data_IF_194353539989
#
_entry.id   IF_194353539989
#
_cell.length_a   1.000
_cell.length_b   1.000
_cell.length_c   1.000
_cell.angle_alpha   90.00
_cell.angle_beta   90.00
_cell.angle_gamma   90.00
#
_symmetry.space_group_name_H-M   'P 1'
#
loop_
_entity.id
_entity.type
_entity.pdbx_description
1 polymer ?
#
# COMPACT_ATOMS: atom_id res chain seq x y z
N UNK A 1 6.91 -43.23 21.05
CA UNK A 1 7.34 -44.44 21.93
C UNK A 1 7.66 -44.16 23.07
N UNK A 2 9.13 -43.29 23.20
CA UNK A 2 9.82 -43.20 24.44
C UNK A 2 8.70 -42.07 25.55
N UNK A 3 8.09 -40.95 24.89
CA UNK A 3 7.16 -40.48 25.69
C UNK A 3 6.02 -41.11 25.81
N UNK A 4 5.32 -42.24 25.48
CA UNK A 4 4.56 -42.62 25.49
C UNK A 4 4.82 -43.76 26.80
N UNK A 5 6.11 -44.25 26.70
CA UNK A 5 6.48 -44.95 27.81
C UNK A 5 6.03 -44.59 29.08
N UNK A 6 7.10 -42.95 29.63
CA UNK A 6 6.64 -41.97 30.52
C UNK A 6 5.48 -41.59 30.80
N UNK A 7 4.64 -41.82 29.84
CA UNK A 7 3.13 -41.45 30.13
C UNK A 7 2.33 -42.79 30.57
N UNK A 8 3.07 -43.84 30.50
CA UNK A 8 2.27 -44.92 30.78
C UNK A 8 3.01 -45.49 32.16
N UNK A 9 3.75 -44.82 32.77
CA UNK A 9 3.85 -44.96 34.72
C UNK A 9 4.21 -44.17 34.97
N UNK A 10 2.84 -44.04 35.53
CA UNK A 10 2.48 -42.61 36.29
C UNK A 10 3.32 -42.59 38.03
N UNK A 11 4.01 -43.44 38.60
CA UNK A 11 4.85 -42.99 39.65
C UNK A 11 6.43 -42.16 38.75
N UNK A 12 6.36 -41.28 39.30
CA UNK A 12 7.26 -40.35 38.55
C UNK A 12 8.91 -40.81 38.89
N UNK A 13 9.18 -41.23 40.50
CA UNK A 13 10.21 -42.29 40.42
C UNK A 13 10.87 -43.37 39.74
N UNK A 14 9.45 -44.08 38.98
CA UNK A 14 9.94 -44.97 38.27
C UNK A 14 10.05 -44.93 36.91
N UNK A 15 9.21 -43.73 36.12
CA UNK A 15 9.56 -43.52 35.23
C UNK A 15 10.97 -42.63 34.52
N UNK A 16 11.02 -41.86 35.90
CA UNK A 16 12.95 -41.28 35.66
C UNK A 16 13.64 -42.08 35.32
N UNK A 17 13.63 -43.42 36.26
CA UNK A 17 14.53 -43.90 36.33
C UNK A 17 14.36 -45.08 35.46
N UNK A 18 13.72 -45.46 34.21
CA UNK A 18 14.11 -46.36 32.88
C UNK A 18 14.91 -46.19 32.41
N UNK A 19 15.69 -47.59 32.20
CA UNK A 19 16.58 -47.42 31.10
C UNK A 19 16.82 -46.70 30.52
N UNK A 20 17.22 -46.09 29.12
CA UNK A 20 17.58 -45.40 28.30
C UNK A 20 17.00 -44.42 27.96
N UNK A 21 15.89 -43.64 28.57
CA UNK A 21 15.14 -42.37 28.98
C UNK A 21 16.45 -41.53 28.84
N UNK A 22 16.91 -40.87 29.65
CA UNK A 22 17.84 -39.72 29.45
C UNK A 22 18.46 -39.92 28.09
N UNK A 23 19.39 -40.76 27.66
CA UNK A 23 20.00 -40.47 26.52
C UNK A 23 18.85 -40.52 25.13
N UNK A 24 17.81 -41.08 25.17
CA UNK A 24 16.80 -41.09 24.10
C UNK A 24 16.66 -40.04 24.34
N UNK A 25 15.83 -39.24 25.45
CA UNK A 25 15.80 -37.45 25.07
C UNK A 25 16.28 -36.46 24.46
N UNK A 26 17.96 -36.89 25.15
CA UNK A 26 18.98 -36.06 24.72
C UNK A 26 19.66 -36.30 23.11
N UNK A 27 19.21 -37.21 22.65
CA UNK A 27 19.04 -37.82 21.06
C UNK A 27 18.59 -37.06 20.47
N UNK A 28 17.00 -37.15 20.80
CA UNK A 28 15.78 -36.03 20.34
C UNK A 28 16.12 -34.58 20.16
N UNK A 29 15.95 -34.09 21.44
CA UNK A 29 16.70 -32.94 21.58
C UNK A 29 17.72 -32.83 20.73
N UNK A 30 18.81 -33.36 20.29
CA UNK A 30 20.03 -32.94 19.19
C UNK A 30 19.46 -32.75 18.10
N UNK A 31 18.76 -34.17 17.26
CA UNK A 31 18.24 -34.42 16.39
C UNK A 31 17.13 -33.16 16.29
N UNK A 32 16.38 -32.70 17.14
CA UNK A 32 15.09 -31.64 17.45
C UNK A 32 15.95 -30.33 16.78
N UNK A 33 17.15 -30.06 17.52
CA UNK A 33 18.14 -28.66 17.48
C UNK A 33 18.59 -28.74 15.47
N UNK A 34 19.10 -29.88 15.10
CA UNK A 34 19.56 -29.97 13.90
C UNK A 34 18.50 -29.58 12.84
N UNK A 35 17.39 -30.25 12.90
CA UNK A 35 15.75 -29.75 12.04
C UNK A 35 15.50 -28.64 11.81
N UNK A 36 15.36 -27.81 13.48
CA UNK A 36 15.02 -26.15 13.96
C UNK A 36 15.99 -25.84 12.78
N UNK A 37 17.10 -26.12 13.11
CA UNK A 37 18.58 -25.12 12.38
C UNK A 37 18.39 -24.87 11.15
N UNK A 38 18.08 -26.11 10.19
CA UNK A 38 18.43 -26.04 8.82
C UNK A 38 16.66 -26.12 8.68
N UNK A 39 16.01 -26.16 9.28
CA UNK A 39 14.66 -25.49 8.87
C UNK A 39 14.65 -23.44 8.82
N UNK A 40 15.29 -23.34 9.54
CA UNK A 40 15.50 -21.83 9.94
C UNK A 40 16.29 -21.26 8.55
N UNK A 41 17.66 -22.15 8.18
CA UNK A 41 18.18 -21.53 7.18
C UNK A 41 17.57 -21.82 6.21
N UNK A 42 16.83 -22.83 5.57
CA UNK A 42 15.71 -22.93 4.61
C UNK A 42 14.47 -21.85 4.56
N UNK A 43 14.00 -20.98 5.29
CA UNK A 43 13.51 -20.26 5.67
C UNK A 43 13.98 -18.67 5.56
N UNK A 44 15.05 -18.47 6.08
CA UNK A 44 15.75 -17.22 5.75
C UNK A 44 16.15 -17.32 4.02
N UNK A 45 16.71 -18.22 3.32
CA UNK A 45 16.88 -18.41 2.03
C UNK A 45 15.29 -18.05 0.78
N UNK A 46 14.38 -18.33 1.59
CA UNK A 46 12.93 -17.61 0.96
C UNK A 46 12.88 -16.98 1.53
N UNK A 47 12.73 -16.16 2.49
CA UNK A 47 13.18 -14.55 3.04
C UNK A 47 13.87 -13.98 2.14
N UNK A 48 15.06 -13.88 2.01
CA UNK A 48 16.21 -13.33 0.78
C UNK A 48 15.37 -13.47 -0.66
N UNK A 49 14.76 -14.68 -1.10
CA UNK A 49 14.14 -14.51 -2.39
C UNK A 49 13.16 -13.66 -2.75
N UNK A 50 12.28 -13.59 -1.84
CA UNK A 50 11.10 -12.43 -1.58
C UNK A 50 10.94 -11.97 -0.29
N UNK A 51 11.34 -10.83 -0.36
CA UNK A 51 11.79 -9.82 1.22
C UNK A 51 10.39 -9.53 1.83
N UNK A 52 9.20 -9.30 1.14
CA UNK A 52 8.03 -9.45 2.29
C UNK A 52 7.48 -10.40 3.17
N UNK A 53 8.68 -11.71 3.04
CA UNK A 53 8.52 -12.99 3.86
C UNK A 53 8.90 -12.71 5.44
N UNK A 54 9.42 -11.42 5.28
CA UNK A 54 10.38 -11.22 6.77
C UNK A 54 8.82 -10.32 7.27
N UNK A 55 7.75 -9.93 6.76
CA UNK A 55 6.51 -9.30 7.58
C UNK A 55 5.71 -10.43 7.68
N UNK A 56 5.76 -11.79 7.80
CA UNK A 56 4.73 -13.21 7.61
C UNK A 56 5.28 -14.01 8.83
N UNK A 57 4.57 -14.31 9.87
CA UNK A 57 5.03 -15.66 10.61
C UNK A 57 6.18 -16.63 9.70
N UNK A 58 6.10 -17.20 10.68
CA UNK A 58 7.43 -18.41 9.80
C UNK A 58 6.28 -19.05 10.09
N UNK A 59 5.24 -19.57 10.82
CA UNK A 59 4.00 -20.29 10.45
C UNK A 59 3.34 -20.27 9.28
N UNK A 60 2.82 -19.15 8.99
CA UNK A 60 2.23 -18.51 8.07
C UNK A 60 2.93 -18.77 6.32
N UNK A 61 4.66 -18.64 6.50
CA UNK A 61 5.05 -18.80 5.48
C UNK A 61 5.91 -19.97 4.98
N UNK A 62 5.95 -21.03 6.41
CA UNK A 62 5.67 -22.77 6.06
C UNK A 62 4.08 -22.97 5.08
N UNK A 63 2.97 -22.35 5.36
CA UNK A 63 1.93 -22.68 4.85
C UNK A 63 1.58 -22.25 3.36
N UNK A 64 2.20 -20.86 3.28
CA UNK A 64 2.58 -20.34 1.80
C UNK A 64 3.18 -21.21 0.91
N UNK A 65 4.42 -21.76 1.44
CA UNK A 65 5.60 -23.05 0.70
C UNK A 65 4.93 -24.01 0.74
N UNK A 66 4.56 -24.67 1.36
CA UNK A 66 3.77 -26.18 1.25
C UNK A 66 2.55 -26.28 0.33
N UNK A 67 1.88 -24.84 0.18
CA UNK A 67 0.68 -24.59 -1.04
C UNK A 67 1.14 -23.90 -1.79
N UNK A 68 2.25 -24.03 -2.14
CA UNK A 68 3.06 -23.11 -2.86
C UNK A 68 2.61 -23.53 -5.04
N UNK A 69 2.03 -24.66 -4.71
CA UNK A 69 2.00 -25.26 -6.24
C UNK A 69 0.60 -25.06 -6.60
N UNK A 70 -0.09 -24.75 -5.15
CA UNK A 70 -1.83 -24.03 -5.49
C UNK A 70 -1.86 -22.73 -5.03
N UNK A 71 -2.11 -21.56 -6.37
CA UNK A 71 -1.80 -20.77 -6.18
C UNK A 71 -3.54 -20.03 -5.34
N UNK A 72 -4.50 -20.98 -5.93
CA UNK A 72 -5.72 -20.67 -4.97
C UNK A 72 -5.70 -20.58 -3.29
N UNK A 73 -5.12 -21.30 -2.89
CA UNK A 73 -4.41 -21.94 -2.04
C UNK A 73 -3.88 -20.64 -0.95
N UNK A 74 -2.24 -20.33 -1.45
CA UNK A 74 -1.68 -19.30 -1.55
C UNK A 74 -2.64 -18.00 -1.37
N UNK A 75 -3.48 -17.77 -2.33
CA UNK A 75 -4.28 -16.39 -2.13
C UNK A 75 -4.86 -15.87 -1.04
N UNK A 76 -5.18 -17.20 -0.03
CA UNK A 76 -5.90 -16.54 1.25
C UNK A 76 -4.59 -16.03 1.83
N UNK A 77 -3.24 -15.96 1.85
CA UNK A 77 -2.19 -15.67 2.58
C UNK A 77 -1.94 -14.34 1.90
N UNK A 78 -2.36 -13.61 0.69
CA UNK A 78 -2.02 -12.65 0.46
C UNK A 78 -2.67 -10.85 0.74
N UNK A 79 -3.42 -11.06 1.74
CA UNK A 79 -3.62 -10.33 2.78
C UNK A 79 -2.75 -9.88 3.86
N UNK A 80 -1.72 -10.68 4.17
CA UNK A 80 -0.56 -10.43 4.98
C UNK A 80 0.62 -10.32 3.68
N UNK A 81 0.54 -9.94 2.99
CA UNK A 81 1.82 -10.18 2.28
C UNK A 81 1.39 -8.06 1.23
N UNK A 82 0.39 -8.25 1.57
CA UNK A 82 0.07 -6.93 0.39
C UNK A 82 -0.93 -5.79 1.33
N UNK A 83 -0.88 -4.70 0.87
CA UNK A 83 -2.08 -3.69 1.76
C UNK A 83 -4.03 -4.33 1.28
N UNK A 84 -3.88 -4.56 0.05
CA UNK A 84 -5.15 -4.26 -0.12
C UNK A 84 -5.69 -5.81 -1.33
N UNK A 85 -4.65 -6.15 -2.14
CA UNK A 85 -4.97 -7.54 -2.09
C UNK A 85 -5.55 -9.26 -1.50
N UNK A 86 -6.37 -9.04 -1.41
CA UNK A 86 -7.21 -10.34 -1.21
C UNK A 86 -7.00 -11.64 -1.91
N UNK A 87 -7.11 -11.25 -3.27
CA UNK A 87 -7.37 -12.85 -4.19
C UNK A 87 -6.78 -12.60 -5.26
N UNK A 88 -6.84 -13.36 -6.55
CA UNK A 88 -6.53 -13.50 -7.72
C UNK A 88 -7.63 -14.21 -8.73
N UNK A 89 -8.29 -13.76 -9.53
CA UNK A 89 -9.10 -14.66 -10.62
C UNK A 89 -8.05 -14.76 -11.84
N UNK A 90 -8.34 -16.06 -11.87
CA UNK A 90 -7.97 -17.16 -12.92
C UNK A 90 -8.35 -17.04 -14.16
N UNK A 91 -7.61 -17.27 -14.89
CA UNK A 91 -8.49 -17.49 -16.27
C UNK A 91 -8.72 -19.16 -16.25
N UNK A 92 -10.43 -19.41 -16.63
CA UNK A 92 -11.01 -20.44 -16.92
C UNK A 92 -10.11 -21.23 -18.47
N UNK A 93 -10.22 -22.22 -18.23
CA UNK A 93 -9.96 -22.83 -19.90
C UNK A 93 -10.60 -24.52 -19.76
N UNK A 94 -11.77 -24.91 -20.67
CA UNK A 94 -12.20 -25.93 -20.53
C UNK A 94 -12.88 -26.42 -19.08
N UNK A 95 -13.40 -25.28 -18.73
CA UNK A 95 -14.23 -25.40 -17.24
C UNK A 95 -13.46 -25.75 -16.19
N UNK A 96 -12.03 -25.76 -16.16
CA UNK A 96 -10.58 -25.77 -14.95
C UNK A 96 -10.18 -24.81 -15.07
N UNK A 97 -9.64 -24.55 -13.45
CA UNK A 97 -9.25 -22.88 -13.69
C UNK A 97 -7.27 -23.46 -13.76
N UNK A 98 -7.14 -22.67 -14.58
CA UNK A 98 -5.64 -22.41 -14.82
C UNK A 98 -4.96 -21.63 -13.33
N UNK A 99 -3.63 -21.69 -13.67
CA UNK A 99 -2.85 -21.36 -12.66
C UNK A 99 -2.32 -19.74 -13.34
N UNK A 100 -3.12 -19.08 -14.29
CA UNK A 100 -2.34 -17.82 -14.89
C UNK A 100 -3.25 -17.01 -14.40
N UNK A 101 -2.69 -16.12 -13.54
CA UNK A 101 -4.08 -14.82 -12.41
C UNK A 101 -4.04 -13.86 -13.57
N UNK A 102 -5.20 -14.02 -13.97
CA UNK A 102 -5.77 -12.33 -15.22
C UNK A 102 -6.30 -10.97 -14.50
N UNK A 103 -7.18 -11.21 -13.13
CA UNK A 103 -6.89 -9.91 -12.70
C UNK A 103 -7.00 -9.99 -10.85
N UNK A 104 -6.79 -9.15 -10.23
CA UNK A 104 -6.56 -8.63 -8.80
C UNK A 104 -7.98 -8.34 -8.39
N UNK A 105 -8.49 -9.42 -6.84
CA UNK A 105 -9.31 -8.58 -5.92
C UNK A 105 -9.05 -8.30 -4.77
N UNK A 106 -9.16 -6.80 -3.88
CA UNK A 106 -9.26 -6.17 -3.03
C UNK A 106 -10.00 -6.68 -2.06
N UNK A 107 -9.81 -6.87 -0.78
CA UNK A 107 -10.28 -6.85 0.07
C UNK A 107 -11.78 -6.19 0.85
N UNK A 108 -11.83 -4.70 -0.28
CA UNK A 108 -13.52 -4.09 -0.38
C UNK A 108 -13.99 -4.87 -1.59
N UNK A 109 -13.63 -5.84 -2.30
CA UNK A 109 -14.47 -6.22 -3.31
C UNK A 109 -13.97 -5.99 -4.72
N UNK A 110 -13.22 -4.84 -4.51
CA UNK A 110 -12.39 -4.11 -6.06
C UNK A 110 -12.40 -4.89 -6.76
N UNK A 111 -12.36 -5.40 -8.04
CA UNK A 111 -11.89 -6.20 -9.27
C UNK A 111 -11.22 -5.33 -10.19
N UNK A 112 -9.98 -5.46 -10.80
CA UNK A 112 -8.54 -4.95 -11.55
C UNK A 112 -8.26 -6.18 -12.21
N UNK A 113 -7.90 -5.95 -13.59
CA UNK A 113 -7.94 -6.38 -14.75
C UNK A 113 -6.43 -6.22 -14.63
N UNK A 114 -5.46 -7.18 -14.85
CA UNK A 114 -4.24 -7.23 -15.31
C UNK A 114 -3.70 -6.77 -16.56
N UNK A 115 -2.77 -5.99 -16.47
CA UNK A 115 -2.33 -5.93 -18.40
C UNK A 115 -1.53 -6.76 -19.09
N UNK A 116 -1.03 -7.30 -17.64
CA UNK A 116 0.24 -8.42 -18.38
C UNK A 116 -0.51 -9.47 -17.28
N UNK A 117 -0.94 -11.38 -17.84
CA UNK A 117 -1.56 -12.24 -17.12
C UNK A 117 -0.22 -12.58 -16.15
N UNK A 118 -0.08 -13.17 -15.02
CA UNK A 118 0.45 -13.65 -14.32
C UNK A 118 0.74 -15.07 -13.87
N UNK A 119 2.00 -15.72 -14.68
CA UNK A 119 1.84 -16.85 -14.22
C UNK A 119 2.64 -17.73 -13.21
N UNK A 120 1.25 -18.01 -12.11
CA UNK A 120 1.64 -18.62 -10.74
C UNK A 120 1.79 -19.83 -10.68
N UNK A 121 3.20 -20.33 -11.41
CA UNK A 121 3.77 -21.78 -11.76
C UNK A 121 5.37 -21.64 -11.22
N UNK A 122 5.57 -22.53 -10.66
CA UNK A 122 6.70 -23.30 -9.56
C UNK A 122 7.23 -22.52 -8.86
N UNK A 123 8.29 -21.98 -8.02
CA UNK A 123 8.31 -21.94 -6.86
C UNK A 123 7.63 -20.15 -6.31
N UNK A 124 7.07 -20.14 -5.09
CA UNK A 124 6.28 -19.60 -4.67
C UNK A 124 6.73 -17.77 -4.84
N UNK A 125 7.75 -17.61 -4.22
CA UNK A 125 8.93 -16.63 -4.47
C UNK A 125 9.23 -16.10 -5.64
N UNK A 126 8.99 -16.90 -6.91
CA UNK A 126 9.10 -16.01 -7.77
C UNK A 126 7.98 -15.64 -8.76
N UNK A 127 7.03 -16.66 -8.41
CA UNK A 127 5.80 -15.91 -9.23
C UNK A 127 5.24 -15.01 -8.13
N UNK A 128 5.11 -14.94 -7.05
CA UNK A 128 4.95 -14.01 -5.71
C UNK A 128 5.42 -12.30 -6.60
N UNK A 129 6.58 -12.65 -6.75
CA UNK A 129 7.30 -11.44 -7.34
C UNK A 129 6.88 -10.87 -8.54
N UNK A 130 6.53 -11.78 -9.90
CA UNK A 130 6.18 -11.10 -10.84
C UNK A 130 4.84 -10.84 -10.68
N UNK A 131 3.75 -10.84 -10.05
CA UNK A 131 2.86 -10.68 -9.20
C UNK A 131 2.40 -9.20 -8.92
N UNK A 132 3.70 -9.40 -8.42
CA UNK A 132 3.91 -7.57 -7.64
C UNK A 132 4.26 -6.60 -8.82
N UNK A 133 5.43 -7.13 -9.80
CA UNK A 133 5.56 -6.48 -11.09
C UNK A 133 4.07 -6.25 -12.03
N UNK A 134 3.76 -6.95 -12.35
CA UNK A 134 2.20 -7.05 -13.09
C UNK A 134 1.04 -5.99 -12.40
N UNK A 135 1.37 -6.12 -11.19
CA UNK A 135 0.26 -5.00 -10.24
C UNK A 135 0.54 -4.23 -10.52
N UNK A 136 2.12 -3.70 -10.38
CA UNK A 136 2.81 -1.87 -10.43
C UNK A 136 2.67 -1.75 -12.09
N UNK A 137 2.50 -2.38 -13.49
CA UNK A 137 2.21 -2.60 -14.29
C UNK A 137 1.23 -1.92 -14.69
N UNK A 138 0.12 -2.74 -13.85
CA UNK A 138 -0.97 -2.76 -14.13
C UNK A 138 -1.92 -0.96 -13.30
N UNK A 139 -1.68 -0.80 -12.35
CA UNK A 139 -1.69 0.53 -11.54
C UNK A 139 -1.33 1.27 -13.07
N UNK A 140 -0.09 1.80 -13.29
CA UNK A 140 1.02 2.10 -14.07
C UNK A 140 0.19 2.64 -15.61
N UNK A 141 -0.33 1.41 -16.06
CA UNK A 141 -1.22 1.34 -17.39
C UNK A 141 -2.50 1.95 -17.39
N UNK A 142 -3.24 1.94 -16.07
CA UNK A 142 -4.85 3.02 -15.78
C UNK A 142 -4.21 3.87 -15.39
N UNK A 143 -3.16 4.32 -15.29
CA UNK A 143 -3.13 5.71 -14.48
C UNK A 143 -2.47 6.34 -15.47
N UNK A 144 -2.20 6.25 -16.65
CA UNK A 144 -1.37 6.57 -17.87
C UNK A 144 -2.80 7.00 -18.93
N UNK A 145 -3.13 5.89 -19.05
CA UNK A 145 -5.15 6.29 -19.90
C UNK A 145 -5.36 7.43 -18.78
N UNK A 146 -5.92 6.70 -17.83
CA UNK A 146 -7.24 7.85 -17.17
C UNK A 146 -6.45 9.36 -16.94
N UNK A 147 -5.27 9.59 -17.06
CA UNK A 147 -5.02 10.94 -17.53
C UNK A 147 -5.08 11.70 -18.29
N UNK A 148 -4.61 10.47 -19.48
CA UNK A 148 -4.95 11.63 -20.88
C UNK A 148 -6.68 11.54 -21.83
N UNK A 149 -7.38 10.27 -20.65
CA UNK A 149 -9.08 10.90 -20.82
C UNK A 149 -9.20 11.54 -19.99
N UNK A 150 -9.15 12.45 -19.19
CA UNK A 150 -9.66 12.96 -18.14
C UNK A 150 -10.16 14.28 -18.61
N UNK A 151 -9.70 14.95 -19.74
CA UNK A 151 -10.49 16.15 -20.32
C UNK A 151 -10.89 15.61 -21.26
N UNK A 152 -11.16 14.82 -21.44
CA UNK A 152 -12.31 14.37 -22.69
C UNK A 152 -13.56 13.75 -22.55
N UNK A 153 -14.01 13.00 -21.15
CA UNK A 153 -14.90 12.87 -20.36
C UNK A 153 -15.61 13.35 -19.69
N UNK A 154 -16.35 13.71 -19.34
CA UNK A 154 -17.62 14.00 -18.23
C UNK A 154 -16.98 13.30 -17.00
N UNK A 155 -16.43 14.08 -15.78
CA UNK A 155 -16.28 13.65 -14.63
C UNK A 155 -16.66 12.80 -13.78
N UNK A 156 -17.96 12.66 -13.60
CA UNK A 156 -18.92 11.91 -13.32
C UNK A 156 -18.24 10.39 -13.59
N UNK A 157 -18.51 10.52 -15.14
CA UNK A 157 -18.44 8.96 -15.62
C UNK A 157 -17.03 8.68 -15.82
N UNK A 158 -15.78 9.38 -15.93
CA UNK A 158 -14.71 9.45 -15.80
C UNK A 158 -13.68 8.51 -14.56
N UNK A 159 -14.71 8.88 -13.08
CA UNK A 159 -14.82 8.93 -12.15
C UNK A 159 -15.10 7.23 -12.18
N UNK A 160 -15.67 6.73 -12.50
CA UNK A 160 -17.30 5.24 -12.52
C UNK A 160 -15.79 4.43 -13.22
N UNK A 161 -15.30 4.83 -14.74
CA UNK A 161 -14.49 4.06 -15.18
C UNK A 161 -13.37 3.15 -14.91
N UNK A 162 -12.80 4.21 -14.11
CA UNK A 162 -11.43 3.63 -13.49
C UNK A 162 -11.34 3.25 -12.51
N UNK A 163 -10.28 1.94 -11.86
CA UNK A 163 -9.63 1.84 -10.36
C UNK A 163 -9.92 2.82 -9.13
N UNK A 164 -10.57 2.61 -8.55
CA UNK A 164 -10.40 3.33 -7.15
C UNK A 164 -8.93 4.63 -6.72
N UNK A 165 -8.31 3.76 -6.68
CA UNK A 165 -6.87 4.48 -6.53
C UNK A 165 -6.50 5.38 -7.82
N UNK A 166 -6.88 4.83 -8.87
CA UNK A 166 -6.46 5.52 -10.46
C UNK A 166 -7.28 6.62 -10.40
N UNK A 167 -8.33 6.71 -10.34
CA UNK A 167 -9.30 7.71 -10.52
C UNK A 167 -9.10 8.79 -9.13
N UNK A 168 -8.47 8.67 -7.97
CA UNK A 168 -7.93 9.31 -6.87
C UNK A 168 -6.57 10.18 -7.17
N UNK A 169 -5.78 9.02 -7.83
CA UNK A 169 -4.50 9.88 -8.63
C UNK A 169 -4.25 10.62 -9.78
N UNK A 170 -5.44 10.35 -10.34
CA UNK A 170 -5.33 10.79 -11.77
C UNK A 170 -6.31 12.22 -10.96
N UNK A 171 -7.51 12.40 -10.17
CA UNK A 171 -8.17 14.25 -9.72
C UNK A 171 -6.78 14.37 -9.11
N UNK A 172 -5.49 14.15 -8.53
CA UNK A 172 -5.11 14.90 -8.00
C UNK A 172 -3.84 15.40 -8.54
N UNK A 173 -3.32 14.57 -9.89
CA UNK A 173 -2.77 15.29 -11.05
C UNK A 173 -3.26 16.50 -11.77
N UNK A 174 -5.01 16.01 -11.95
CA UNK A 174 -5.45 17.08 -12.92
C UNK A 174 -5.38 18.56 -11.91
N UNK A 175 -6.02 18.30 -10.82
CA UNK A 175 -5.55 19.31 -9.25
C UNK A 175 -4.37 19.97 -9.63
N UNK A 176 -3.26 19.16 -9.86
CA UNK A 176 -2.19 19.88 -9.64
C UNK A 176 -2.10 21.12 -11.02
N UNK A 177 -2.29 20.09 -12.41
CA UNK A 177 -2.61 20.79 -13.45
C UNK A 177 -2.82 22.20 -13.41
N UNK A 178 -4.20 21.76 -13.07
CA UNK A 178 -5.57 23.24 -13.34
C UNK A 178 -4.99 24.27 -12.59
N UNK A 179 -4.47 23.91 -11.61
CA UNK A 179 -4.16 25.13 -10.12
C UNK A 179 -2.77 25.97 -10.71
N UNK A 180 -1.94 25.30 -11.58
CA UNK A 180 -0.80 25.53 -12.29
C UNK A 180 -0.71 26.36 -13.45
N UNK A 181 -2.29 25.55 -14.22
CA UNK A 181 -2.70 26.80 -15.58
C UNK A 181 -2.82 28.16 -15.15
N UNK A 182 -4.37 27.92 -13.61
CA UNK A 182 -4.98 28.80 -13.22
C UNK A 182 -3.47 30.14 -13.02
N UNK A 183 -2.84 29.64 -12.12
CA UNK A 183 -1.35 30.85 -11.69
C UNK A 183 -0.74 31.19 -13.03
N UNK A 184 -0.57 30.33 -14.26
CA UNK A 184 0.02 30.78 -15.58
C UNK A 184 -0.99 31.85 -16.55
N UNK A 185 -2.35 31.59 -16.32
CA UNK A 185 -3.32 32.33 -16.93
C UNK A 185 -3.22 33.79 -16.03
N UNK A 186 -2.77 34.00 -15.07
CA UNK A 186 -2.89 34.70 -13.77
C UNK A 186 -1.85 35.85 -14.36
N UNK A 187 -0.61 35.17 -14.04
CA UNK A 187 0.69 35.83 -15.13
C UNK A 187 0.27 36.53 -16.30
N UNK A 188 -0.19 36.04 -16.91
CA UNK A 188 -0.80 36.39 -18.69
C UNK A 188 -1.92 37.84 -18.58
N UNK A 189 -1.91 38.15 -17.37
CA UNK A 189 -2.64 39.29 -16.66
C UNK A 189 -4.76 38.86 -16.11
N UNK A 190 -4.98 37.73 -16.67
CA UNK A 190 -6.48 37.47 -15.86
C UNK A 190 -6.50 36.85 -14.24
N UNK A 191 -6.67 38.54 -13.74
CA UNK A 191 -6.83 38.59 -12.18
C UNK A 191 -8.09 37.39 -11.80
N UNK A 192 -8.79 37.08 -12.49
CA UNK A 192 -9.44 36.06 -12.38
C UNK A 192 -9.54 34.72 -12.31
N UNK A 193 -8.66 34.22 -12.61
CA UNK A 193 -8.30 32.97 -13.10
C UNK A 193 -8.27 31.94 -11.94
N UNK A 194 -7.60 31.99 -10.77
CA UNK A 194 -7.68 31.49 -9.90
C UNK A 194 -9.24 31.31 -8.67
N UNK A 195 -10.00 32.13 -8.73
CA UNK A 195 -11.20 32.75 -8.45
C UNK A 195 -12.19 31.68 -9.36
N UNK A 196 -12.05 31.97 -11.04
CA UNK A 196 -12.86 31.03 -11.63
C UNK A 196 -12.17 29.56 -11.45
N UNK A 197 -11.15 28.86 -11.06
CA UNK A 197 -10.86 27.62 -11.00
C UNK A 197 -11.50 27.54 -9.69
N UNK A 198 -11.70 28.08 -8.78
CA UNK A 198 -12.34 27.76 -7.47
C UNK A 198 -13.88 27.63 -7.50
N UNK A 199 -14.64 28.30 -8.31
CA UNK A 199 -16.07 28.20 -8.98
C UNK A 199 -16.08 26.94 -9.40
N UNK A 200 -15.11 26.40 -10.79
CA UNK A 200 -15.06 25.16 -11.22
C UNK A 200 -15.60 24.13 -10.49
N UNK A 201 -14.25 24.08 -8.57
CA UNK A 201 -13.80 23.11 -7.91
C UNK A 201 -15.38 22.75 -7.16
N UNK A 202 -15.84 24.01 -6.64
CA UNK A 202 -17.50 23.83 -6.21
C UNK A 202 -18.17 23.12 -6.81
N UNK A 203 -18.53 23.82 -8.55
CA UNK A 203 -19.61 22.86 -9.34
C UNK A 203 -19.04 21.63 -9.13
N UNK A 204 -17.98 20.59 -9.03
CA UNK A 204 -17.47 19.72 -9.75
C UNK A 204 -17.85 18.82 -7.88
N UNK A 205 -17.55 19.37 -6.94
CA UNK A 205 -17.94 18.95 -5.66
C UNK A 205 -19.72 19.35 -5.78
N UNK A 206 -20.58 19.79 -5.96
CA UNK A 206 -21.46 19.68 -6.13
C UNK A 206 -22.18 18.56 -6.47
N UNK A 207 -21.43 18.27 -7.82
CA UNK A 207 -21.85 17.13 -8.61
C UNK A 207 -21.38 15.78 -7.99
N UNK A 208 -20.35 15.60 -7.33
CA UNK A 208 -19.87 14.29 -6.80
C UNK A 208 -20.99 14.40 -5.71
N UNK A 209 -21.06 15.09 -4.40
CA UNK A 209 -22.46 15.14 -3.53
C UNK A 209 -23.64 14.87 -4.16
N UNK A 210 -24.23 15.17 -5.15
CA UNK A 210 -25.18 14.84 -5.90
C UNK A 210 -25.27 13.12 -6.82
N UNK A 211 -24.24 12.84 -6.73
CA UNK A 211 -23.65 11.39 -6.93
C UNK A 211 -23.88 10.85 -5.67
N UNK A 212 -23.53 10.84 -4.51
CA UNK A 212 -23.86 10.93 -3.48
C UNK A 212 -24.85 10.51 -2.78
N UNK A 213 -25.71 11.15 -3.16
CA UNK A 213 -27.27 11.28 -3.04
C UNK A 213 -27.88 10.04 -3.53
N UNK A 214 -27.33 9.28 -4.62
CA UNK A 214 -28.18 8.59 -5.76
C UNK A 214 -27.93 7.35 -5.29
N UNK A 215 -28.48 6.54 -5.88
CA UNK A 215 -28.08 4.90 -5.63
C UNK A 215 -26.92 4.56 -6.17
N UNK A 216 -25.89 3.88 -5.43
CA UNK A 216 -24.56 3.41 -5.77
C UNK A 216 -24.37 2.01 -4.90
N UNK A 217 -23.66 1.39 -5.38
CA UNK A 217 -23.02 0.34 -4.81
C UNK A 217 -21.82 0.67 -3.61
N UNK A 218 -21.84 -0.24 -2.59
CA UNK A 218 -20.97 -0.01 -1.57
C UNK A 218 -19.47 0.34 -1.85
N UNK A 219 -18.86 0.09 -3.27
CA UNK A 219 -17.78 0.13 -3.97
C UNK A 219 -17.53 1.77 -4.58
N UNK A 220 -18.76 2.07 -5.43
CA UNK A 220 -18.26 3.07 -5.85
C UNK A 220 -18.71 4.64 -4.51
N UNK A 221 -19.53 4.26 -3.90
CA UNK A 221 -20.10 4.98 -2.54
C UNK A 221 -18.87 5.16 -1.93
N UNK A 222 -17.99 4.61 -1.63
CA UNK A 222 -16.73 4.72 -0.82
C UNK A 222 -15.51 5.47 -1.75
N UNK A 223 -15.44 5.10 -2.63
CA UNK A 223 -14.87 5.82 -3.85
C UNK A 223 -14.88 6.42 -3.96
N UNK A 224 -16.13 7.45 -3.93
CA UNK A 224 -16.42 9.21 -4.36
C UNK A 224 -17.08 9.77 -3.19
N UNK A 225 -17.11 8.69 -2.04
CA UNK A 225 -16.43 9.51 -0.52
C UNK A 225 -15.06 9.96 -0.41
N UNK A 226 -14.46 8.86 -0.84
CA UNK A 226 -12.50 9.09 -1.03
C UNK A 226 -11.85 10.08 -1.62
N UNK A 227 -12.34 10.44 -2.90
CA UNK A 227 -12.43 11.34 -3.47
C UNK A 227 -13.20 12.78 -3.29
N UNK A 228 -14.09 12.79 -2.50
CA UNK A 228 -14.89 14.17 -1.97
C UNK A 228 -14.17 14.49 -1.19
N UNK A 229 -13.62 14.16 -0.16
CA UNK A 229 -12.75 14.15 1.13
C UNK A 229 -11.37 14.76 0.27
N UNK A 230 -10.79 14.27 -0.58
CA UNK A 230 -9.60 14.90 -0.94
C UNK A 230 -10.04 15.93 -1.46
N UNK A 231 -10.96 16.03 -2.64
CA UNK A 231 -11.60 17.60 -3.42
C UNK A 231 -11.67 18.85 -2.08
N UNK A 232 -12.68 18.27 -1.04
CA UNK A 232 -12.91 19.33 -0.19
C UNK A 232 -11.47 19.99 0.02
N UNK A 233 -10.68 19.40 0.63
CA UNK A 233 -8.88 19.54 0.78
C UNK A 233 -8.41 20.70 -0.13
N UNK A 234 -8.76 20.02 -1.56
CA UNK A 234 -7.98 20.86 -2.66
C UNK A 234 -8.88 22.20 -2.91
N UNK A 235 -10.03 22.31 -2.99
CA UNK A 235 -10.96 23.79 -2.79
C UNK A 235 -10.39 24.24 -1.66
N UNK A 236 -10.11 23.78 -0.47
CA UNK A 236 -9.81 24.68 0.86
C UNK A 236 -8.34 24.99 0.38
N UNK A 237 -7.57 24.74 -0.36
CA UNK A 237 -5.99 25.13 -0.02
C UNK A 237 -6.14 26.30 -1.30
N UNK A 238 -7.10 25.92 -2.39
CA UNK A 238 -6.83 27.46 -3.29
C UNK A 238 -8.12 28.42 -2.69
N UNK A 239 -8.83 28.08 -1.70
CA UNK A 239 -9.79 29.40 -1.34
C UNK A 239 -9.04 30.27 -0.46
N UNK A 240 -7.81 29.62 0.10
CA UNK A 240 -6.39 30.00 1.09
C UNK A 240 -5.69 31.01 0.45
N UNK A 241 -5.38 30.10 -0.83
CA UNK A 241 -4.45 31.03 -2.11
C UNK A 241 -5.14 32.21 -2.39
N UNK A 242 -6.94 32.54 -2.70
CA UNK A 242 -7.02 33.47 -3.13
C UNK A 242 -7.13 34.37 -1.85
N UNK A 243 -7.50 33.94 -0.49
CA UNK A 243 -7.73 34.82 0.88
C UNK A 243 -6.41 35.31 0.58
N UNK A 244 -4.86 34.63 0.86
CA UNK A 244 -3.62 35.38 0.75
C UNK A 244 -3.11 36.13 -0.08
N UNK A 245 -4.00 36.12 -1.39
CA UNK A 245 -3.57 36.65 -2.79
C UNK A 245 -2.54 35.93 -3.12
N UNK A 246 -1.93 34.90 -2.80
CA UNK A 246 -0.74 34.28 -3.77
C UNK A 246 -0.86 34.51 -5.34
N UNK A 247 0.01 35.11 -5.75
CA UNK A 247 -0.04 35.37 -7.25
C UNK A 247 0.97 34.31 -8.09
N UNK A 248 1.87 33.48 -7.62
CA UNK A 248 2.91 32.70 -8.33
C UNK A 248 2.85 31.54 -7.57
N UNK A 249 3.14 30.50 -8.49
CA UNK A 249 3.14 28.82 -8.48
C UNK A 249 4.60 28.84 -7.47
N UNK A 250 5.89 29.59 -7.48
CA UNK A 250 6.45 29.27 -6.47
C UNK A 250 6.30 29.88 -5.13
N UNK A 251 5.42 30.37 -4.73
CA UNK A 251 5.10 30.38 -3.46
C UNK A 251 4.72 29.63 -2.22
N UNK A 252 5.23 29.13 -1.13
CA UNK A 252 5.48 28.25 -0.21
C UNK A 252 4.02 27.88 0.16
N UNK A 253 2.57 28.43 0.30
CA UNK A 253 1.69 28.59 0.38
C UNK A 253 1.15 27.14 -0.41
N UNK A 254 1.55 27.34 -1.68
CA UNK A 254 1.12 25.72 -2.93
C UNK A 254 2.44 25.32 -2.82
N UNK A 255 3.86 25.77 -2.43
CA UNK A 255 4.52 24.94 -2.70
C UNK A 255 4.58 23.90 -1.62
N UNK A 256 4.07 24.06 -0.72
CA UNK A 256 4.10 22.98 1.02
C UNK A 256 2.64 21.98 0.36
N UNK A 257 1.90 21.99 -0.37
CA UNK A 257 0.88 21.37 -0.47
C UNK A 257 1.73 19.85 -1.40
N UNK A 258 1.02 18.92 -0.89
CA UNK A 258 1.57 17.53 -1.94
C UNK A 258 0.39 17.71 -3.38
N UNK A 259 1.33 17.37 -4.13
CA UNK A 259 1.07 17.56 -5.36
C UNK A 259 1.26 16.27 -6.27
N UNK A 260 0.57 15.90 -7.04
CA UNK A 260 0.73 14.79 -8.03
C UNK A 260 1.09 15.66 -9.76
N UNK A 261 1.98 14.88 -10.24
CA UNK A 261 2.47 14.92 -11.46
C UNK A 261 2.73 14.22 -12.21
N UNK A 262 2.25 14.07 -13.26
CA UNK A 262 2.44 13.23 -14.71
C UNK A 262 3.28 13.86 -15.37
N UNK A 263 4.55 13.25 -15.42
CA UNK A 263 5.54 13.15 -16.80
C UNK A 263 5.63 12.65 -17.97
N UNK A 264 5.19 13.15 -18.94
CA UNK A 264 4.88 12.62 -19.88
C UNK A 264 5.99 12.50 -20.55
N UNK A 265 7.17 12.82 -20.08
CA UNK A 265 8.57 12.17 -21.29
C UNK A 265 8.85 11.06 -20.90
N UNK A 266 8.96 10.76 -19.24
CA UNK A 266 9.61 9.93 -18.19
C UNK A 266 8.49 8.84 -18.13
N UNK A 267 6.84 8.98 -18.66
CA UNK A 267 5.47 8.06 -18.39
C UNK A 267 5.50 7.81 -17.00
N UNK A 268 5.75 8.88 -16.25
CA UNK A 268 5.93 8.76 -14.41
C UNK A 268 4.84 9.86 -13.84
N UNK A 269 4.33 9.24 -12.82
CA UNK A 269 3.79 10.01 -11.52
C UNK A 269 4.74 10.33 -10.85
N UNK A 270 4.98 11.76 -10.42
CA UNK A 270 5.85 12.35 -9.46
C UNK A 270 4.67 12.88 -8.27
N UNK A 271 5.29 12.77 -7.10
CA UNK A 271 4.67 12.99 -5.70
C UNK A 271 5.91 14.30 -5.31
N UNK A 272 5.58 15.74 -5.40
CA UNK A 272 6.02 16.84 -5.23
C UNK A 272 5.44 17.51 -3.77
N UNK A 273 6.36 17.85 -2.82
CA UNK A 273 5.84 18.98 -2.04
C UNK A 273 7.11 19.68 -2.05
N UNK A 274 7.61 21.03 -1.69
CA UNK A 274 8.19 22.17 -1.77
C UNK A 274 9.21 21.58 -2.65
N UNK A 275 10.73 21.13 -2.59
CA UNK A 275 11.98 20.81 -3.54
C UNK A 275 12.28 19.33 -3.50
N UNK A 276 10.97 18.27 -2.64
CA UNK A 276 11.34 16.82 -2.51
C UNK A 276 10.13 16.44 -4.27
N UNK A 277 11.27 15.65 -4.75
CA UNK A 277 10.49 15.06 -6.02
C UNK A 277 10.63 12.98 -5.47
N UNK A 278 9.62 12.68 -5.45
CA UNK A 278 9.30 11.44 -5.24
C UNK A 278 8.34 10.80 -6.06
N UNK A 279 9.14 9.60 -6.72
CA UNK A 279 8.28 8.53 -8.02
C UNK A 279 7.30 7.63 -7.19
N UNK A 280 6.03 8.28 -7.43
CA UNK A 280 5.18 7.20 -7.41
C UNK A 280 5.29 5.76 -7.45
N UNK A 281 5.24 4.60 -6.26
CA UNK A 281 5.38 3.46 -6.26
C UNK A 281 4.55 2.26 -6.86
N UNK A 282 3.35 2.99 -7.36
CA UNK A 282 2.60 2.20 -8.06
C UNK A 282 1.72 0.97 -7.65
N UNK A 283 2.25 0.64 -6.22
CA UNK A 283 1.46 -0.71 -5.29
C UNK A 283 -0.22 -0.62 -5.37
N UNK A 284 -0.64 -1.21 -5.13
CA UNK A 284 -2.24 -1.50 -5.48
C UNK A 284 -2.61 -2.03 -4.23
N UNK A 285 -3.35 -0.65 -3.64
CA UNK A 285 -3.80 -0.30 -2.24
C UNK A 285 -5.09 -0.26 -2.07
N UNK A 286 -6.30 -0.35 -3.36
CA UNK A 286 -7.33 -0.89 -3.69
C UNK A 286 -8.24 0.46 -3.38
N UNK A 287 -9.64 0.16 -2.64
CA UNK A 287 -10.54 1.20 -2.65
C UNK A 287 -10.51 2.21 -1.19
N UNK A 288 -9.50 1.95 -0.45
CA UNK A 288 -9.76 2.65 0.98
C UNK A 288 -9.65 3.96 1.63
N UNK A 289 -10.21 4.04 2.00
CA UNK A 289 -10.89 5.63 2.74
C UNK A 289 -9.69 6.31 2.90
N UNK A 290 -9.55 7.77 2.61
CA UNK A 290 -8.66 8.77 3.29
C UNK A 290 -8.67 9.58 4.40
N UNK A 291 -7.68 10.06 4.89
CA UNK A 291 -7.57 10.72 5.99
C UNK A 291 -8.22 12.11 5.84
N UNK A 292 -8.83 13.13 6.30
CA UNK A 292 -9.16 14.15 6.40
C UNK A 292 -7.99 14.70 6.74
N UNK A 293 -7.87 15.38 5.74
CA UNK A 293 -6.53 16.40 5.57
C UNK A 293 -6.46 18.00 6.46
N UNK A 294 -5.50 18.13 7.31
CA UNK A 294 -5.86 19.13 8.18
C UNK A 294 -4.85 19.92 8.22
N UNK A 295 -4.15 21.06 8.67
CA UNK A 295 -3.13 22.05 8.47
C UNK A 295 -1.67 21.08 9.59
N UNK A 296 -2.02 20.23 10.33
CA UNK A 296 -1.45 19.27 10.97
C UNK A 296 -0.91 18.35 10.41
N UNK A 297 -2.03 17.54 9.74
CA UNK A 297 -1.75 16.48 8.86
C UNK A 297 -0.20 16.94 7.63
N UNK A 298 -0.95 18.32 6.89
CA UNK A 298 0.10 18.66 5.96
C UNK A 298 1.78 19.15 6.29
N UNK A 299 1.30 19.63 7.62
CA UNK A 299 2.59 19.47 8.28
C UNK A 299 3.75 18.90 8.37
N UNK A 300 2.69 17.29 8.64
CA UNK A 300 3.48 16.11 8.71
C UNK A 300 3.70 15.47 7.33
N UNK A 301 3.42 15.70 6.73
CA UNK A 301 3.64 15.34 5.22
C UNK A 301 4.89 16.19 4.52
N UNK A 302 5.14 17.53 4.99
CA UNK A 302 5.90 18.04 4.27
C UNK A 302 7.33 17.71 5.28
N UNK A 303 7.22 17.38 6.80
CA UNK A 303 8.56 16.81 7.06
C UNK A 303 8.87 15.22 7.13
N UNK A 304 7.72 15.08 7.13
CA UNK A 304 8.22 13.01 6.56
C UNK A 304 8.53 12.69 4.96
N UNK A 305 8.18 13.85 3.88
CA UNK A 305 8.68 13.67 2.78
C UNK A 305 10.18 14.69 2.72
N UNK A 306 10.27 15.58 3.23
CA UNK A 306 11.60 16.22 3.37
C UNK A 306 13.15 15.38 4.08
N UNK A 307 12.26 14.21 5.01
CA UNK A 307 13.03 13.67 5.68
C UNK A 307 13.52 12.34 4.56
N UNK A 308 12.14 12.01 4.17
CA UNK A 308 12.62 10.72 2.79
C UNK A 308 13.56 11.36 1.78
N UNK A 309 13.74 12.57 1.16
CA UNK A 309 14.31 13.26 0.27
C UNK A 309 15.79 13.35 0.70
N UNK A 310 15.82 13.57 1.66
CA UNK A 310 17.22 13.73 2.34
C UNK A 310 18.03 11.66 3.07
N UNK A 311 16.92 11.11 2.77
CA UNK A 311 17.23 9.49 2.83
C UNK A 311 17.20 9.36 4.56
N UNK A 312 16.06 10.05 5.20
CA UNK A 312 16.31 9.80 6.48
C UNK A 312 14.55 9.18 7.24
N UNK A 313 14.92 9.13 8.10
CA UNK A 313 13.73 8.55 8.71
C UNK A 313 13.04 10.25 9.40
N UNK A 314 11.83 9.57 9.99
CA UNK A 314 10.88 10.63 10.22
C UNK A 314 10.41 10.34 11.84
N UNK A 315 10.11 10.82 12.63
CA UNK A 315 10.00 10.70 13.87
C UNK A 315 8.59 12.00 13.95
N UNK A 316 7.42 11.50 13.48
CA UNK A 316 6.04 12.29 14.31
C UNK A 316 5.84 12.07 15.87
N UNK A 317 6.35 12.86 16.65
CA UNK A 317 5.77 12.57 17.90
C UNK A 317 4.72 13.37 18.56
N UNK A 318 3.58 12.83 19.37
CA UNK A 318 2.46 13.81 20.03
C UNK A 318 1.82 12.40 20.43
N UNK A 319 0.65 12.42 21.36
CA UNK A 319 -0.37 11.57 22.06
C UNK A 319 -0.72 10.78 21.43
N UNK A 320 -1.38 9.68 22.17
CA UNK A 320 -1.67 8.53 22.10
C UNK A 320 -3.00 8.71 21.20
N UNK A 321 -3.34 8.46 20.17
CA UNK A 321 -5.25 8.74 19.21
C UNK A 321 -4.77 9.84 18.55
N UNK A 322 -4.04 10.50 18.20
CA UNK A 322 -3.87 11.73 17.32
C UNK A 322 -3.29 11.64 16.15
N UNK A 323 -3.50 10.45 15.73
CA UNK A 323 -3.03 9.76 13.90
C UNK A 323 -2.21 10.31 13.75
N UNK A 324 -0.91 9.65 14.48
CA UNK A 324 0.67 9.87 13.90
C UNK A 324 0.82 8.70 12.90
N UNK A 325 0.31 7.44 13.23
CA UNK A 325 0.15 6.26 12.13
C UNK A 325 -0.65 6.45 11.15
N UNK A 326 -2.11 7.03 11.31
CA UNK A 326 -2.79 7.18 10.02
C UNK A 326 -2.52 8.23 9.00
N UNK A 327 -1.91 9.08 9.48
CA UNK A 327 -0.94 10.40 8.90
C UNK A 327 -0.02 9.37 7.76
N UNK A 328 1.06 8.71 8.67
CA UNK A 328 2.09 7.84 7.73
C UNK A 328 1.53 7.24 6.77
N UNK A 329 0.40 6.38 7.40
CA UNK A 329 -0.42 5.22 6.20
C UNK A 329 -0.89 6.28 4.58
N UNK A 330 -1.38 6.92 5.46
CA UNK A 330 -2.24 8.20 4.39
C UNK A 330 -1.04 8.22 2.87
N UNK A 331 -0.09 9.11 3.84
CA UNK A 331 0.95 9.49 2.93
C UNK A 331 1.62 8.44 2.34
N UNK A 332 1.85 6.96 2.95
CA UNK A 332 2.47 6.07 2.15
C UNK A 332 1.62 5.77 0.92
N UNK A 333 0.05 5.90 1.00
CA UNK A 333 -0.99 5.53 -0.09
C UNK A 333 -0.91 6.41 -1.45
N UNK A 334 -0.84 8.49 -0.91
CA UNK A 334 -0.38 8.81 -1.73
C UNK A 334 0.68 8.77 -2.16
N UNK A 335 1.80 8.34 -1.95
CA UNK A 335 3.30 7.56 -2.53
C UNK A 335 2.95 6.61 -3.28
N UNK A 336 1.98 5.57 -2.98
CA UNK A 336 1.67 4.26 -4.11
C UNK A 336 2.57 3.19 -2.92
N UNK A 337 3.06 3.67 -1.99
CA UNK A 337 3.58 2.45 -1.10
C UNK A 337 2.60 1.98 -0.12
N UNK A 338 2.83 0.40 0.52
CA UNK A 338 2.59 -0.04 1.43
C UNK A 338 3.28 0.33 2.56
N UNK A 339 2.87 0.51 3.93
CA UNK A 339 3.36 1.01 4.78
C UNK A 339 3.01 -0.35 5.89
N UNK A 340 4.11 -0.76 6.47
CA UNK A 340 4.58 -1.60 7.46
C UNK A 340 4.02 -1.17 9.19
N UNK A 341 2.77 -1.58 9.86
CA UNK A 341 2.71 -1.13 11.17
C UNK A 341 3.18 -2.10 12.23
N UNK A 342 4.76 -1.85 13.09
CA UNK A 342 5.02 -2.62 13.77
C UNK A 342 4.50 -2.02 15.83
N UNK A 343 4.41 -2.69 16.13
CA UNK A 343 3.75 -2.34 18.00
C UNK A 343 5.42 -3.31 18.23
N UNK A 344 6.01 -2.25 19.08
CA UNK A 344 6.47 -2.45 19.93
C UNK A 344 6.48 -2.77 21.51
N UNK A 345 6.44 -4.49 21.29
CA UNK A 345 5.82 -4.49 22.85
C UNK A 345 7.09 -4.81 23.39
N UNK A 346 7.69 -4.90 25.08
CA UNK A 346 8.80 -5.10 25.82
C UNK A 346 9.21 -6.53 25.28
N UNK A 347 8.44 -7.26 24.46
CA UNK A 347 8.51 -8.71 24.23
C UNK A 347 9.66 -8.24 22.73
N UNK A 348 9.55 -7.45 21.82
CA UNK A 348 10.61 -7.50 20.71
C UNK A 348 12.17 -7.59 21.18
N UNK A 349 12.51 -8.66 21.18
CA UNK A 349 14.25 -8.51 20.71
C UNK A 349 14.89 -8.29 19.81
N UNK A 350 16.10 -7.66 19.48
CA UNK A 350 16.81 -7.35 18.65
C UNK A 350 16.96 -7.72 17.90
N UNK A 351 16.73 -9.27 17.83
CA UNK A 351 16.80 -10.06 16.36
C UNK A 351 15.43 -10.02 15.23
N UNK A 352 14.46 -9.87 16.41
CA UNK A 352 12.60 -9.38 15.47
C UNK A 352 12.91 -7.97 14.74
N UNK A 353 13.71 -7.01 15.44
CA UNK A 353 13.54 -5.90 15.14
C UNK A 353 14.97 -5.80 13.69
N UNK A 354 16.08 -6.66 13.85
CA UNK A 354 16.94 -6.66 12.92
C UNK A 354 16.04 -7.39 11.54
N UNK A 355 15.13 -8.78 11.69
CA UNK A 355 14.55 -8.86 10.89
C UNK A 355 13.84 -8.20 10.05
N UNK A 356 12.81 -6.99 11.07
CA UNK A 356 11.68 -6.22 10.46
C UNK A 356 12.69 -4.77 9.42
N UNK A 357 13.78 -4.63 9.91
CA UNK A 357 15.08 -3.48 8.96
C UNK A 357 15.28 -4.90 7.74
N UNK A 358 15.84 -5.78 7.68
CA UNK A 358 16.30 -6.33 6.98
C UNK A 358 14.91 -6.57 5.86
N UNK A 359 13.82 -6.34 6.38
CA UNK A 359 12.95 -6.72 5.31
C UNK A 359 12.41 -5.10 4.86
N UNK A 360 12.04 -4.21 5.44
CA UNK A 360 11.89 -2.88 5.03
C UNK A 360 13.18 -2.64 3.79
N UNK A 361 14.27 -2.45 4.53
CA UNK A 361 15.39 -2.43 3.03
C UNK A 361 15.24 -2.92 1.80
N UNK A 362 15.27 -4.35 1.98
CA UNK A 362 15.08 -5.16 0.81
C UNK A 362 13.76 -5.14 -0.03
N UNK A 363 12.62 -4.71 0.69
CA UNK A 363 11.23 -4.45 -0.34
C UNK A 363 11.43 -2.82 -0.35
N UNK A 364 12.12 -1.96 0.00
CA UNK A 364 11.52 -0.35 0.06
C UNK A 364 10.82 0.08 0.26
N UNK A 365 9.96 -0.78 1.58
CA UNK A 365 8.77 -0.44 1.75
C UNK A 365 8.88 0.43 3.40
N UNK A 366 7.86 0.96 3.93
CA UNK A 366 7.80 1.88 4.96
C UNK A 366 7.41 1.37 5.93
N UNK A 367 8.04 1.41 7.08
CA UNK A 367 7.74 1.01 8.68
C UNK A 367 7.18 2.07 9.54
N UNK A 368 6.77 2.00 10.24
CA UNK A 368 6.35 2.89 11.39
C UNK A 368 5.71 2.25 12.45
N UNK A 369 6.59 2.08 13.55
CA UNK A 369 7.05 1.72 14.85
C UNK A 369 6.23 2.72 15.94
N UNK A 370 5.05 2.00 17.20
CA UNK A 370 4.93 2.90 18.11
C UNK A 370 4.77 1.73 19.18
#
# INVERSE_FOLDING_TARGET
>A
RTLQCLYSTQNVLEGTNQPEIFPSLERIQKDLGMCEKALADYLETKRLAFPRFYFVSSADLLDILSSGNEPAQVSRHLTKLFDSLAGLIFVQKDGQQTKVACAMKAKDGEVVDLVSHCDCVGAVEWWLQGLQESMRETVKHYLSIAVVAYEAEAREKWIVQYPAQVALCGTQIWWSTEVNGAFARLEDGNEGAIKDYYRKQVNQLQTLIGMLVGELTGQERQKIMTICTIDVHSRDVVGKLIQMRVESEQAFQWQSQLRHRWDVELHHCFSNICDAELRYLYEYLGNTPRLVITPLTDRCYITLTQSLHLIMGGAPAGPAGTGKTETTKDLGRALGIMVYVFNCSEQMDYRSIGSIFKGLAMTGSWGVTF
#
